data_IF_304023501245
#
_entry.id   IF_304023501245
#
_cell.length_a   1.000
_cell.length_b   1.000
_cell.length_c   1.000
_cell.angle_alpha   90.00
_cell.angle_beta   90.00
_cell.angle_gamma   90.00
#
_symmetry.space_group_name_H-M   'P 1'
#
loop_
_entity.id
_entity.type
_entity.pdbx_description
1 polymer ?
#
# COMPACT_ATOMS: atom_id res chain seq x y z
N UNK A 1 14.45 2.28 19.79
CA UNK A 1 13.89 2.69 18.12
C UNK A 1 14.35 2.43 17.53
N UNK A 2 14.07 1.10 16.23
CA UNK A 2 14.58 0.57 15.55
C UNK A 2 13.95 1.50 14.14
N UNK A 3 14.37 2.52 13.40
CA UNK A 3 14.01 2.25 11.51
C UNK A 3 14.26 1.22 10.79
N UNK A 4 13.30 0.68 10.33
CA UNK A 4 12.92 -0.37 9.52
C UNK A 4 12.59 -0.29 7.76
N UNK A 5 13.37 0.21 6.73
CA UNK A 5 12.91 0.42 5.15
C UNK A 5 12.74 -0.81 4.41
N UNK A 6 11.90 -1.11 3.80
CA UNK A 6 11.55 -2.15 2.99
C UNK A 6 10.94 -1.74 1.72
N UNK A 7 11.46 -3.00 0.41
CA UNK A 7 10.68 -2.08 -1.04
C UNK A 7 10.27 -3.92 -1.47
N UNK A 8 8.72 -3.86 -1.72
CA UNK A 8 8.05 -4.74 -2.33
C UNK A 8 7.45 -4.85 -3.53
N UNK A 9 8.18 -5.77 -4.58
CA UNK A 9 7.44 -5.32 -5.88
C UNK A 9 6.62 -6.68 -6.11
N UNK A 10 5.37 -6.08 -6.99
CA UNK A 10 4.68 -7.50 -7.41
C UNK A 10 4.40 -6.93 -8.74
N UNK A 11 3.88 -7.95 -9.80
CA UNK A 11 3.09 -8.00 -11.10
C UNK A 11 1.63 -8.49 -10.88
N UNK A 12 0.66 -7.58 -10.54
CA UNK A 12 -0.89 -7.88 -11.11
C UNK A 12 -1.21 -8.19 -12.12
N UNK A 13 -2.43 -9.51 -12.07
CA UNK A 13 -3.29 -9.93 -13.43
C UNK A 13 -4.29 -9.27 -13.13
N UNK A 14 -5.00 -8.55 -13.65
CA UNK A 14 -6.34 -8.26 -13.48
C UNK A 14 -7.12 -7.96 -14.60
N UNK A 15 -8.33 -8.90 -14.60
CA UNK A 15 -9.21 -9.47 -15.56
C UNK A 15 -10.27 -8.80 -15.55
N UNK A 16 -9.65 -7.60 -16.46
CA UNK A 16 -10.71 -6.35 -16.77
C UNK A 16 -9.88 -5.32 -17.59
N UNK A 17 -10.60 -5.21 -18.97
CA UNK A 17 -10.06 -3.87 -19.44
C UNK A 17 -9.29 -2.85 -19.22
N UNK A 18 -8.42 -2.05 -19.96
CA UNK A 18 -7.18 -1.04 -19.17
C UNK A 18 -7.71 0.04 -18.87
N UNK A 19 -9.02 0.32 -19.34
CA UNK A 19 -9.97 1.53 -18.79
C UNK A 19 -10.48 1.52 -17.52
N UNK A 20 -11.21 0.01 -17.38
CA UNK A 20 -11.87 -0.38 -15.89
C UNK A 20 -10.84 -0.54 -15.19
N UNK A 21 -9.71 -1.29 -15.13
CA UNK A 21 -8.40 -0.86 -14.00
C UNK A 21 -7.85 0.06 -14.02
N UNK A 22 -7.51 1.33 -14.80
CA UNK A 22 -7.56 2.35 -14.32
C UNK A 22 -8.66 3.33 -13.16
N UNK A 23 -9.64 3.08 -13.93
CA UNK A 23 -10.88 3.85 -12.98
C UNK A 23 -10.61 3.12 -11.78
N UNK A 24 -10.58 2.24 -11.59
CA UNK A 24 -10.14 1.11 -10.44
C UNK A 24 -9.27 1.72 -9.49
N UNK A 25 -8.14 2.01 -10.58
CA UNK A 25 -6.47 2.40 -9.77
C UNK A 25 -6.74 4.30 -8.89
N UNK A 26 -7.65 4.55 -9.57
CA UNK A 26 -8.25 6.51 -9.83
C UNK A 26 -8.60 5.75 -8.06
N UNK A 27 -9.90 5.19 -7.79
CA UNK A 27 -10.20 5.00 -6.70
C UNK A 27 -9.56 4.35 -5.31
N UNK A 28 -8.53 4.96 -4.51
CA UNK A 28 -7.71 5.12 -3.87
C UNK A 28 -8.54 4.61 -2.40
N UNK A 29 -9.71 4.57 -1.97
CA UNK A 29 -10.40 4.24 -0.64
C UNK A 29 -10.94 3.00 -1.27
N UNK A 30 -11.39 2.97 -2.41
CA UNK A 30 -11.67 1.26 -2.36
C UNK A 30 -10.68 0.20 -2.62
N UNK A 31 -10.25 0.31 -3.40
CA UNK A 31 -8.75 -0.58 -3.18
C UNK A 31 -8.00 -0.46 -2.44
N UNK A 32 -8.11 0.72 -1.34
CA UNK A 32 -7.03 0.58 -0.75
C UNK A 32 -7.43 -0.04 0.74
N UNK A 33 -8.90 0.05 0.73
CA UNK A 33 -9.29 -1.11 2.12
C UNK A 33 -9.15 -2.44 1.52
N UNK A 34 -8.82 -3.27 0.40
CA UNK A 34 -8.13 -4.15 -0.02
C UNK A 34 -7.13 -4.61 1.37
N UNK A 35 -6.23 -3.79 1.36
CA UNK A 35 -4.54 -4.24 2.35
C UNK A 35 -5.13 -4.94 3.49
N UNK A 36 -4.35 -5.41 3.66
CA UNK A 36 -4.80 -6.07 5.21
C UNK A 36 -4.78 -4.87 6.10
N UNK A 37 -5.41 -5.38 7.30
CA UNK A 37 -5.65 -4.70 8.38
C UNK A 37 -5.44 -3.04 8.32
N UNK A 38 -6.34 -2.62 7.05
CA UNK A 38 -6.53 -1.09 7.13
C UNK A 38 -8.32 -1.03 7.91
N UNK A 39 -7.97 -0.40 8.65
CA UNK A 39 -9.50 0.44 9.62
C UNK A 39 -9.72 1.46 8.47
N UNK A 40 -9.31 2.61 8.62
CA UNK A 40 -9.92 3.45 7.77
C UNK A 40 -9.10 4.30 6.49
N UNK A 41 -9.49 4.80 5.44
CA UNK A 41 -8.79 5.69 4.79
C UNK A 41 -9.76 7.28 4.60
N UNK A 42 -9.42 7.77 4.80
CA UNK A 42 -10.16 9.33 5.30
C UNK A 42 -9.55 10.34 4.26
N UNK A 43 -9.92 11.06 3.22
CA UNK A 43 -9.88 12.03 2.38
C UNK A 43 -9.08 13.27 3.09
N UNK A 44 -8.06 13.68 3.11
CA UNK A 44 -7.34 14.82 3.45
C UNK A 44 -7.20 16.48 2.09
N UNK A 45 -8.20 15.60 1.01
CA UNK A 45 -8.42 16.64 0.04
C UNK A 45 -6.95 16.80 -1.02
N UNK A 46 -6.95 17.46 -2.55
CA UNK A 46 -5.74 16.98 -3.75
C UNK A 46 -5.23 15.66 -3.42
N UNK A 47 -6.01 14.96 -3.60
CA UNK A 47 -5.58 13.62 -3.79
C UNK A 47 -5.02 13.15 -2.50
N UNK A 48 -4.80 14.06 -1.13
CA UNK A 48 -4.08 13.27 -0.35
C UNK A 48 -5.27 12.06 0.77
N UNK A 49 -4.96 11.09 1.24
CA UNK A 49 -5.61 10.13 2.19
C UNK A 49 -4.44 10.03 2.99
N UNK A 50 -5.41 10.06 4.48
CA UNK A 50 -4.90 9.63 5.83
C UNK A 50 -5.10 7.63 5.76
N UNK A 51 -4.33 7.40 6.13
CA UNK A 51 -4.42 5.55 6.62
C UNK A 51 -4.43 5.57 7.56
N UNK A 52 -5.34 4.66 8.59
CA UNK A 52 -5.30 4.22 9.87
C UNK A 52 -5.50 2.52 9.77
N UNK A 53 -4.29 2.14 10.37
CA UNK A 53 -4.55 0.49 10.09
C UNK A 53 -5.21 0.06 11.56
N UNK A 54 -5.14 -0.90 11.75
CA UNK A 54 -6.26 -2.05 12.63
C UNK A 54 -5.18 -1.73 14.13
N UNK A 55 -5.56 -1.25 15.52
CA UNK A 55 -4.69 -1.13 16.41
C UNK A 55 -3.98 -2.80 16.78
N UNK A 56 -2.56 -2.76 16.90
CA UNK A 56 -1.70 -3.92 17.05
C UNK A 56 -1.47 -3.86 18.21
N UNK A 57 -1.18 -4.80 18.92
CA UNK A 57 -1.15 -4.98 20.63
C UNK A 57 -2.14 -5.76 21.50
N UNK A 58 -1.79 -5.80 22.72
CA UNK A 58 -2.30 -6.08 23.80
C UNK A 58 -2.88 -5.38 24.84
N UNK A 59 -3.98 -5.35 25.20
CA UNK A 59 -5.05 -4.65 25.66
C UNK A 59 -4.79 -3.44 26.26
N UNK A 60 -4.43 -2.81 26.23
CA UNK A 60 -4.49 -1.43 27.23
C UNK A 60 -2.96 -0.84 26.50
N UNK A 61 -1.65 -1.84 26.06
CA UNK A 61 -1.04 -0.92 25.40
C UNK A 61 -1.32 -0.95 23.59
N UNK A 62 -2.32 -0.61 23.07
CA UNK A 62 -2.15 -1.19 22.01
C UNK A 62 -1.48 -0.29 21.06
N UNK A 63 -0.96 -0.44 19.30
CA UNK A 63 -0.54 0.61 18.87
C UNK A 63 -0.98 0.92 17.71
N UNK A 64 -1.37 2.28 17.08
CA UNK A 64 -1.66 2.45 15.97
C UNK A 64 -1.10 2.62 14.98
N UNK A 65 -1.02 2.43 13.54
CA UNK A 65 -0.49 2.99 12.85
C UNK A 65 -0.97 3.99 11.93
N UNK A 66 -0.39 5.01 11.79
CA UNK A 66 -1.18 5.91 11.13
C UNK A 66 -0.39 6.89 9.87
N UNK A 67 -0.56 7.08 8.96
CA UNK A 67 0.14 7.69 8.01
C UNK A 67 -0.72 8.45 6.79
N UNK A 68 -0.15 9.37 6.00
CA UNK A 68 -0.82 10.27 4.82
C UNK A 68 -0.02 10.01 3.54
N UNK A 69 -0.76 9.55 2.28
CA UNK A 69 0.00 9.62 1.38
C UNK A 69 -0.62 10.58 0.51
N UNK A 70 0.04 11.47 -0.53
CA UNK A 70 -0.46 12.12 -1.88
C UNK A 70 -0.44 11.26 -2.86
N UNK A 71 -1.16 11.12 -3.99
CA UNK A 71 -1.50 10.41 -5.09
C UNK A 71 -1.50 11.23 -5.78
N UNK A 72 -0.71 11.02 -6.93
CA UNK A 72 -0.46 11.61 -8.00
C UNK A 72 -0.46 10.49 -9.84
N UNK A 73 -1.59 11.28 -10.66
CA UNK A 73 -1.94 9.91 -11.80
C UNK A 73 -1.87 10.68 -13.10
N UNK A 74 -0.97 10.05 -13.63
CA UNK A 74 -0.32 10.36 -14.67
C UNK A 74 -0.90 9.14 -15.65
N UNK A 75 -2.14 9.97 -16.50
CA UNK A 75 -2.93 9.12 -17.38
C UNK A 75 -2.07 8.47 -18.67
N UNK A 76 -1.30 9.52 -19.23
CA UNK A 76 -0.38 9.49 -20.33
C UNK A 76 0.19 8.18 -20.56
N UNK A 77 0.71 7.92 -19.04
CA UNK A 77 1.61 6.27 -18.53
C UNK A 77 0.81 5.63 -17.70
N UNK A 78 -0.58 5.53 -17.71
CA UNK A 78 -1.03 4.82 -16.68
C UNK A 78 -0.38 4.11 -15.23
N UNK A 79 -0.13 5.28 -14.87
CA UNK A 79 0.96 5.20 -13.63
C UNK A 79 0.21 6.06 -12.33
N UNK A 80 0.09 5.15 -11.53
CA UNK A 80 -0.41 6.21 -10.00
C UNK A 80 0.77 5.92 -9.19
N UNK A 81 1.59 7.22 -8.89
CA UNK A 81 2.36 7.52 -7.90
C UNK A 81 1.61 8.07 -6.35
N UNK A 82 2.37 7.43 -5.31
CA UNK A 82 2.06 8.18 -4.08
C UNK A 82 3.48 8.34 -3.26
N UNK A 83 3.83 9.03 -2.50
CA UNK A 83 4.50 9.73 -1.67
C UNK A 83 4.12 10.05 -0.32
N UNK A 84 4.77 9.98 0.42
CA UNK A 84 4.47 9.94 2.03
C UNK A 84 4.23 11.83 2.09
N UNK A 85 2.68 12.08 3.16
CA UNK A 85 2.68 13.63 3.15
C UNK A 85 3.53 13.88 4.57
N UNK A 86 4.68 14.55 4.71
CA UNK A 86 5.30 15.06 5.98
C UNK A 86 4.91 15.95 7.24
N UNK A 87 5.57 15.14 8.77
CA UNK A 87 4.73 15.45 9.49
C UNK A 87 3.32 14.75 9.73
N UNK A 88 2.68 13.77 9.20
CA UNK A 88 1.38 13.15 9.29
C UNK A 88 1.61 11.60 9.43
N UNK A 89 1.37 11.20 11.14
CA UNK A 89 1.60 10.12 11.54
C UNK A 89 2.54 8.94 11.51
N UNK A 90 3.07 8.17 12.02
CA UNK A 90 4.33 7.44 12.62
C UNK A 90 4.99 6.37 11.58
N UNK A 91 4.51 6.15 10.65
CA UNK A 91 5.08 5.58 9.59
C UNK A 91 5.25 6.59 7.85
N UNK A 92 6.17 5.82 7.19
CA UNK A 92 5.71 6.46 5.78
C UNK A 92 5.79 5.47 4.48
N UNK A 93 4.67 5.77 3.59
CA UNK A 93 4.72 4.76 2.38
C UNK A 93 4.56 5.25 1.34
N UNK A 94 5.57 4.71 0.84
CA UNK A 94 5.43 5.54 -1.21
C UNK A 94 5.61 4.64 -2.25
N UNK A 95 5.40 4.71 -2.91
CA UNK A 95 5.29 3.86 -3.87
C UNK A 95 4.32 4.52 -5.08
N UNK A 96 4.01 3.40 -6.00
CA UNK A 96 3.72 3.16 -7.82
C UNK A 96 2.82 1.81 -8.13
N UNK A 97 1.68 2.11 -8.85
CA UNK A 97 1.07 1.06 -9.89
C UNK A 97 1.12 1.30 -11.11
N UNK A 98 1.83 0.91 -12.11
CA UNK A 98 1.98 1.27 -13.76
C UNK A 98 1.16 -0.25 -13.60
N UNK A 99 0.30 0.30 -14.91
CA UNK A 99 -0.86 -0.62 -15.73
C UNK A 99 -0.77 -0.88 -16.92
N UNK A 100 -0.79 -1.87 -17.94
CA UNK A 100 -0.58 -2.08 -19.20
C UNK A 100 -1.59 -2.84 -19.86
N UNK A 101 -2.17 -2.89 -20.61
CA UNK A 101 -2.99 -3.87 -21.80
C UNK A 101 -2.57 -5.24 -21.29
N UNK A 102 -3.46 -6.54 -21.66
CA UNK A 102 -2.99 -7.80 -21.60
C UNK A 102 -3.82 -8.14 -22.48
N UNK A 103 -3.84 -7.46 -23.64
CA UNK A 103 -5.45 -7.75 -24.77
C UNK A 103 -6.38 -7.24 -24.38
N UNK A 104 -7.47 -7.26 -25.00
CA UNK A 104 -8.60 -6.44 -25.22
C UNK A 104 -9.65 -6.41 -23.45
N UNK A 105 -9.57 -7.95 -23.06
CA UNK A 105 -10.06 -7.75 -21.78
C UNK A 105 -9.05 -7.51 -20.36
N UNK A 106 -8.18 -7.87 -20.39
CA UNK A 106 -7.10 -8.02 -19.30
C UNK A 106 -6.52 -6.46 -19.12
N UNK A 107 -5.40 -6.65 -18.03
CA UNK A 107 -4.38 -5.59 -17.82
C UNK A 107 -3.60 -6.47 -16.83
N UNK A 108 -2.27 -5.96 -17.12
CA UNK A 108 -0.93 -5.95 -16.59
C UNK A 108 -0.84 -4.86 -15.39
N UNK A 109 -0.64 -5.10 -14.07
CA UNK A 109 0.13 -4.36 -13.17
C UNK A 109 1.09 -4.52 -13.10
N UNK A 110 1.97 -3.40 -12.64
CA UNK A 110 3.29 -3.44 -11.48
C UNK A 110 3.25 -2.86 -10.56
N UNK A 111 3.45 -3.25 -9.41
CA UNK A 111 2.81 -2.78 -7.79
C UNK A 111 4.34 -2.73 -7.46
N UNK A 112 4.54 -1.88 -6.50
CA UNK A 112 5.82 -1.21 -6.22
C UNK A 112 5.40 -0.33 -4.62
N UNK A 113 6.09 -1.01 -3.45
CA UNK A 113 5.55 -0.71 -2.26
C UNK A 113 7.23 -0.06 -1.47
N UNK A 114 6.91 0.80 -0.99
CA UNK A 114 8.12 1.20 -0.03
C UNK A 114 7.36 1.77 1.45
N UNK A 115 8.16 0.90 2.14
CA UNK A 115 7.52 1.19 3.53
C UNK A 115 8.81 1.39 4.57
N UNK A 116 8.56 2.79 5.11
CA UNK A 116 9.32 2.64 6.48
C UNK A 116 8.51 2.93 8.13
N UNK A 117 9.08 2.26 9.12
CA UNK A 117 8.87 2.23 10.06
C UNK A 117 8.98 2.67 11.26
N UNK A 118 8.72 3.11 12.00
CA UNK A 118 9.38 3.35 13.54
C UNK A 118 9.01 2.21 14.16
N UNK A 119 10.02 1.42 14.76
CA UNK A 119 9.60 0.49 15.45
C UNK A 119 10.33 0.72 16.95
N UNK A 120 9.16 0.47 17.81
CA UNK A 120 9.47 0.96 19.35
C UNK A 120 10.15 -0.30 20.14
N UNK A 121 11.03 -0.55 19.47
CA UNK A 121 12.04 -1.67 20.07
C UNK A 121 13.71 -1.19 20.50
N UNK A 122 14.10 -1.87 21.31
CA UNK A 122 15.69 -1.76 21.38
C UNK A 122 16.19 -1.95 20.42
N UNK A 123 17.37 -1.17 20.18
CA UNK A 123 17.77 -0.54 18.87
C UNK A 123 18.87 -1.80 18.64
N UNK A 124 19.39 -2.79 19.36
CA UNK A 124 20.12 -3.82 19.57
C UNK A 124 19.31 -5.04 18.47
N UNK A 125 18.06 -4.69 18.78
CA UNK A 125 17.07 -6.04 18.19
C UNK A 125 17.42 -6.27 16.28
N UNK A 126 17.90 -4.64 16.10
CA UNK A 126 17.74 -4.41 14.71
C UNK A 126 17.81 -5.94 13.27
N UNK A 127 19.03 -6.47 13.92
CA UNK A 127 19.05 -8.00 12.93
C UNK A 127 18.05 -8.35 12.76
N UNK A 128 16.88 -8.86 13.80
CA UNK A 128 15.98 -9.56 14.01
C UNK A 128 14.40 -8.51 13.34
N UNK A 129 14.67 -7.72 13.58
CA UNK A 129 13.48 -6.34 13.05
C UNK A 129 13.65 -6.65 11.82
N UNK A 130 14.12 -5.97 10.56
CA UNK A 130 14.25 -5.84 9.74
C UNK A 130 14.21 -7.60 8.80
N UNK A 131 14.51 -8.24 9.31
CA UNK A 131 13.81 -9.45 8.42
C UNK A 131 12.66 -9.87 8.52
N UNK A 132 11.99 -9.82 9.97
CA UNK A 132 10.45 -9.71 10.21
C UNK A 132 9.67 -9.13 9.60
N UNK A 133 10.30 -7.81 9.40
CA UNK A 133 9.28 -6.30 8.80
C UNK A 133 9.43 -6.95 7.14
N UNK A 134 10.60 -7.37 6.31
CA UNK A 134 10.43 -7.46 4.85
C UNK A 134 9.41 -8.78 4.51
N UNK A 135 9.81 -9.78 5.76
CA UNK A 135 8.76 -10.82 5.79
C UNK A 135 7.38 -10.96 5.67
N UNK A 136 7.12 -9.68 6.97
CA UNK A 136 5.75 -9.63 6.69
C UNK A 136 5.23 -8.44 5.81
N UNK A 137 5.46 -7.60 5.21
CA UNK A 137 5.34 -6.67 4.16
C UNK A 137 5.58 -7.42 3.04
N UNK A 138 5.98 -8.35 2.84
CA UNK A 138 6.46 -9.46 1.68
C UNK A 138 4.82 -10.04 1.45
N UNK A 139 4.29 -11.04 2.63
CA UNK A 139 3.22 -11.31 2.68
C UNK A 139 1.85 -10.57 2.59
N UNK A 140 1.54 -9.70 3.63
CA UNK A 140 0.55 -8.84 3.14
C UNK A 140 0.54 -8.13 1.95
N UNK A 141 1.71 -7.54 1.47
CA UNK A 141 1.41 -7.27 0.04
C UNK A 141 0.74 -8.58 -1.23
N UNK A 142 1.03 -9.53 -0.44
CA UNK A 142 0.75 -11.07 -1.55
C UNK A 142 -0.77 -11.28 -1.18
N UNK A 143 -0.98 -11.27 -0.42
CA UNK A 143 -2.76 -10.98 0.18
C UNK A 143 -3.25 -9.84 -0.84
N UNK A 144 -2.99 -8.81 -0.73
CA UNK A 144 -3.34 -7.22 -1.19
C UNK A 144 -3.12 -7.57 -2.67
N UNK A 145 -2.39 -8.36 -3.52
CA UNK A 145 -2.38 -8.66 -5.08
C UNK A 145 -3.32 -9.67 -5.27
N UNK A 146 -3.48 -10.32 -4.36
CA UNK A 146 -4.88 -11.66 -4.41
C UNK A 146 -6.32 -11.01 -4.44
N UNK A 147 -6.27 -10.14 -3.71
CA UNK A 147 -7.69 -9.64 -3.71
C UNK A 147 -8.15 -8.46 -4.80
N UNK A 148 -7.01 -8.05 -5.12
CA UNK A 148 -6.84 -7.01 -6.02
C UNK A 148 -7.13 -7.69 -7.16
N UNK A 149 -6.87 -8.60 -7.41
CA UNK A 149 -7.52 -9.98 -8.76
C UNK A 149 -8.51 -9.97 -8.77
N UNK A 150 -9.38 -10.27 -7.47
CA UNK A 150 -10.38 -11.01 -7.18
C UNK A 150 -11.33 -9.82 -7.26
N UNK A 151 -11.22 -9.08 -6.73
CA UNK A 151 -11.98 -7.56 -7.02
C UNK A 151 -12.51 -7.32 -8.81
N UNK A 152 -11.53 -7.35 -9.55
CA UNK A 152 -11.56 -7.01 -10.50
C UNK A 152 -12.00 -8.37 -11.72
N UNK A 153 -11.75 -9.33 -11.01
CA UNK A 153 -12.14 -11.35 -11.66
C UNK A 153 -13.63 -11.22 -11.58
N UNK A 154 -14.73 -10.28 -11.35
CA UNK A 154 -16.06 -10.93 -11.19
C UNK A 154 -16.79 -10.08 -12.39
#
# INVERSE_FOLDING_TARGET
>A
MVESSTRVERTLRLDAPLAEAWEMLLDVPRWGMLFPHVDTIETMGEGQYLWRMEPLGPPGRKVRVVYACRYDADEATRTLTWTPVEGVGNAAFAGACAIEPDGDAATVGHLQLDATLQIPVPGFLSAIVHPAVDLEMTRLTAIFAERLTDLMGT
#
